data_IF_371849813199
#
_entry.id   IF_371849813199
#
_cell.length_a   1.000
_cell.length_b   1.000
_cell.length_c   1.000
_cell.angle_alpha   90.00
_cell.angle_beta   90.00
_cell.angle_gamma   90.00
#
_symmetry.space_group_name_H-M   'P 1'
#
loop_
_entity.id
_entity.type
_entity.pdbx_description
1 polymer ?
#
# COMPACT_ATOMS: atom_id res chain seq x y z
N UNK A 1 -23.10 -12.11 2.74
CA UNK A 1 -22.93 -10.66 1.90
C UNK A 1 -21.54 -10.45 1.71
N UNK A 2 -20.95 -9.59 0.87
CA UNK A 2 -19.75 -9.70 0.30
C UNK A 2 -19.67 -8.40 1.02
N UNK A 3 -18.63 -8.21 2.15
CA UNK A 3 -18.18 -6.90 2.79
C UNK A 3 -18.21 -5.78 1.61
N UNK A 4 -18.65 -4.70 2.38
CA UNK A 4 -18.52 -3.18 1.08
C UNK A 4 -16.51 -2.82 1.47
N UNK A 5 -16.58 -2.07 0.28
CA UNK A 5 -14.58 -1.94 0.17
C UNK A 5 -14.34 -0.89 1.81
N UNK A 6 -15.36 -0.10 1.71
CA UNK A 6 -14.64 0.35 3.06
C UNK A 6 -14.37 -0.76 4.42
N UNK A 7 -15.28 -1.62 4.53
CA UNK A 7 -15.36 -2.78 5.35
C UNK A 7 -13.74 -3.18 5.11
N UNK A 8 -13.45 -3.68 3.44
CA UNK A 8 -12.46 -4.56 3.62
C UNK A 8 -11.20 -3.75 4.20
N UNK A 9 -11.36 -2.37 3.48
CA UNK A 9 -10.22 -1.80 3.68
C UNK A 9 -10.15 -1.23 5.11
N UNK A 10 -10.89 -1.28 6.30
CA UNK A 10 -10.84 -1.46 7.12
C UNK A 10 -10.00 -2.66 8.28
N UNK A 11 -10.53 -3.65 7.26
CA UNK A 11 -9.95 -4.99 7.64
C UNK A 11 -7.75 -5.42 7.53
N UNK A 12 -8.45 -4.33 6.05
CA UNK A 12 -6.78 -4.34 5.33
C UNK A 12 -5.35 -3.63 6.74
N UNK A 13 -6.17 -2.60 7.31
CA UNK A 13 -5.50 -2.10 8.60
C UNK A 13 -5.46 -2.38 9.38
N UNK A 14 -6.48 -3.30 10.14
CA UNK A 14 -6.18 -4.02 11.26
C UNK A 14 -5.23 -5.35 11.12
N UNK A 15 -5.21 -6.27 10.08
CA UNK A 15 -4.65 -7.44 9.79
C UNK A 15 -3.47 -6.94 9.53
N UNK A 16 -2.80 -5.54 8.71
CA UNK A 16 -1.91 -5.19 8.37
C UNK A 16 -0.93 -5.01 10.13
N UNK A 17 -1.53 -3.46 10.83
CA UNK A 17 -1.15 -3.97 12.37
C UNK A 17 -0.83 -5.38 13.04
N UNK A 18 -2.18 -5.73 13.24
CA UNK A 18 -1.50 -7.02 13.45
C UNK A 18 -0.24 -8.22 13.12
N UNK A 19 -0.02 -8.90 11.98
CA UNK A 19 0.69 -8.81 11.04
C UNK A 19 1.99 -8.75 10.92
N UNK A 20 2.29 -7.16 10.82
CA UNK A 20 3.26 -6.43 10.63
C UNK A 20 4.07 -6.68 12.18
N UNK A 21 3.07 -6.68 13.07
CA UNK A 21 3.86 -6.12 14.70
C UNK A 21 4.42 -7.94 15.09
N UNK A 22 3.27 -8.88 15.06
CA UNK A 22 3.81 -10.85 15.06
C UNK A 22 5.45 -10.83 14.32
N UNK A 23 5.65 -10.41 12.84
CA UNK A 23 6.62 -10.46 12.18
C UNK A 23 7.57 -9.57 11.75
N UNK A 24 7.95 -8.53 12.84
CA UNK A 24 8.21 -7.21 12.66
C UNK A 24 9.80 -7.25 12.51
N UNK A 25 10.56 -7.93 13.33
CA UNK A 25 11.86 -8.56 13.00
C UNK A 25 11.85 -9.21 11.99
N UNK A 26 11.01 -9.34 10.66
CA UNK A 26 11.63 -10.17 9.59
C UNK A 26 12.57 -9.00 8.98
N UNK A 27 13.15 -9.43 7.95
CA UNK A 27 14.28 -8.28 7.02
C UNK A 27 13.59 -8.10 6.02
N UNK A 28 13.92 -7.82 5.14
CA UNK A 28 13.18 -7.05 3.62
C UNK A 28 13.62 -8.43 2.97
N UNK A 29 14.57 -9.28 2.72
CA UNK A 29 15.02 -10.40 2.31
C UNK A 29 14.79 -11.18 2.59
N UNK A 30 14.22 -11.53 4.13
CA UNK A 30 13.61 -13.23 4.53
C UNK A 30 11.87 -12.45 3.80
N UNK A 31 11.46 -11.78 4.13
CA UNK A 31 10.32 -11.65 3.45
C UNK A 31 10.16 -11.42 2.09
N UNK A 32 11.04 -11.62 1.30
CA UNK A 32 11.03 -12.01 -0.11
C UNK A 32 10.70 -13.27 0.03
N UNK A 33 10.93 -13.99 0.65
CA UNK A 33 10.66 -15.81 0.53
C UNK A 33 9.11 -15.77 -0.13
N UNK A 34 9.00 -16.03 -0.72
CA UNK A 34 7.97 -16.45 -1.69
C UNK A 34 7.11 -17.99 -0.84
N UNK A 35 8.01 -19.03 -0.47
CA UNK A 35 7.24 -19.75 0.12
C UNK A 35 6.93 -19.81 1.39
N UNK A 36 7.47 -18.92 2.29
CA UNK A 36 6.66 -18.67 3.78
C UNK A 36 5.58 -18.19 3.67
N UNK A 37 5.42 -17.35 2.56
CA UNK A 37 3.91 -16.59 2.21
C UNK A 37 3.07 -17.43 1.87
N UNK A 38 3.38 -18.41 0.94
CA UNK A 38 2.63 -19.72 0.36
C UNK A 38 2.09 -20.53 1.33
N UNK A 39 3.07 -20.47 2.36
CA UNK A 39 2.29 -21.76 3.49
C UNK A 39 1.53 -21.08 4.11
N UNK A 40 1.88 -19.71 4.77
CA UNK A 40 1.21 -18.59 5.77
C UNK A 40 -0.16 -19.17 5.62
N UNK A 41 -0.62 -18.53 3.84
CA UNK A 41 -1.68 -18.79 3.36
C UNK A 41 -2.55 -19.94 2.81
N UNK A 42 -2.00 -20.99 2.80
CA UNK A 42 -2.32 -22.51 2.86
C UNK A 42 -2.27 -23.18 3.86
N UNK A 43 -1.85 -22.90 5.02
CA UNK A 43 -2.02 -23.37 6.13
C UNK A 43 -2.04 -23.10 7.44
N UNK A 44 -1.25 -21.54 7.93
CA UNK A 44 -1.74 -21.07 9.19
C UNK A 44 -2.77 -20.10 8.79
N UNK A 45 -3.27 -19.13 8.21
CA UNK A 45 -4.08 -18.28 7.67
C UNK A 45 -5.35 -19.22 6.90
N UNK A 46 -5.28 -20.34 6.46
CA UNK A 46 -5.91 -20.25 5.55
C UNK A 46 -7.87 -20.51 5.32
N UNK A 47 -8.02 -20.16 6.21
CA UNK A 47 -9.94 -20.20 7.02
C UNK A 47 -9.90 -18.38 6.22
N UNK A 48 -8.95 -17.57 6.92
CA UNK A 48 -9.26 -16.15 6.60
C UNK A 48 -8.93 -15.62 5.07
N UNK A 49 -7.97 -16.47 4.37
CA UNK A 49 -7.89 -16.35 2.80
C UNK A 49 -9.13 -16.46 2.31
N UNK A 50 -9.46 -18.17 2.50
CA UNK A 50 -10.81 -18.26 2.12
C UNK A 50 -12.02 -17.42 2.49
N UNK A 51 -12.22 -17.45 3.48
CA UNK A 51 -13.67 -16.70 4.11
C UNK A 51 -13.63 -15.27 3.09
N UNK A 52 -12.23 -14.50 3.20
CA UNK A 52 -11.85 -13.15 2.15
C UNK A 52 -12.56 -12.90 0.78
N UNK A 53 -11.63 -14.07 0.03
CA UNK A 53 -11.55 -14.46 -1.25
C UNK A 53 -12.22 -15.33 -2.18
N UNK A 54 -12.39 -16.65 -1.12
CA UNK A 54 -13.04 -18.12 -2.55
C UNK A 54 -14.37 -17.82 -2.56
N UNK A 55 -14.99 -16.88 -2.38
CA UNK A 55 -16.37 -17.15 -2.37
C UNK A 55 -16.56 -16.66 -4.35
N UNK A 56 -16.75 -17.69 -5.18
CA UNK A 56 -17.07 -17.55 -6.63
C UNK A 56 -15.34 -17.10 -7.35
N UNK A 57 -14.72 -17.61 -6.35
CA UNK A 57 -12.59 -17.41 -7.12
C UNK A 57 -12.69 -17.74 -8.40
N UNK A 58 -12.00 -16.83 -9.36
CA UNK A 58 -11.50 -17.16 -10.29
C UNK A 58 -10.29 -18.22 -10.48
N UNK A 59 -9.64 -18.88 -11.02
CA UNK A 59 -8.29 -19.30 -11.19
C UNK A 59 -7.38 -18.27 -10.78
N UNK A 60 -7.19 -17.09 -11.07
CA UNK A 60 -6.41 -16.21 -11.33
C UNK A 60 -6.59 -15.70 -9.32
N UNK A 61 -7.45 -15.64 -9.20
CA UNK A 61 -7.70 -15.01 -7.87
C UNK A 61 -7.03 -16.14 -7.00
N UNK A 62 -6.93 -17.30 -7.25
CA UNK A 62 -6.57 -18.61 -6.41
C UNK A 62 -4.88 -18.48 -6.51
N UNK A 63 -4.73 -18.65 -7.39
CA UNK A 63 -3.15 -18.31 -7.84
C UNK A 63 -2.17 -16.93 -7.25
N UNK A 64 -2.81 -15.79 -7.41
CA UNK A 64 -2.69 -14.89 -6.46
C UNK A 64 -2.89 -14.58 -5.06
N UNK A 65 -4.04 -15.15 -4.08
CA UNK A 65 -3.85 -15.07 -2.94
C UNK A 65 -3.27 -15.96 -2.76
N UNK A 66 -3.14 -17.16 -2.37
CA UNK A 66 -2.54 -18.06 -2.17
C UNK A 66 -1.01 -18.49 -2.53
N UNK A 67 -0.21 -18.06 -3.68
CA UNK A 67 0.88 -18.52 -4.15
C UNK A 67 1.34 -16.93 -3.89
N UNK A 68 2.85 -16.73 -3.81
CA UNK A 68 3.56 -15.35 -4.50
C UNK A 68 4.39 -15.44 -5.89
N UNK A 69 3.36 -15.23 -7.17
CA UNK A 69 3.62 -15.20 -8.49
C UNK A 69 4.34 -13.58 -8.79
N UNK A 70 5.57 -14.25 -9.65
CA UNK A 70 6.14 -12.93 -10.48
C UNK A 70 6.57 -11.85 -9.30
N UNK A 71 7.26 -10.94 -9.70
CA UNK A 71 7.88 -9.68 -9.53
C UNK A 71 6.60 -9.22 -8.05
N UNK A 72 5.67 -8.72 -8.39
CA UNK A 72 4.87 -7.98 -7.21
C UNK A 72 3.71 -9.08 -6.90
N UNK A 73 4.03 -10.12 -6.80
CA UNK A 73 3.43 -11.46 -6.12
C UNK A 73 3.30 -11.58 -4.26
N UNK A 74 4.31 -10.54 -4.20
CA UNK A 74 4.34 -10.12 -2.52
C UNK A 74 3.51 -8.75 -2.03
N UNK A 75 2.80 -8.59 -2.96
CA UNK A 75 1.68 -6.96 -2.74
C UNK A 75 0.27 -7.95 -3.32
N UNK A 76 0.09 -8.94 -3.77
CA UNK A 76 -1.04 -9.37 -4.45
C UNK A 76 -1.10 -10.99 -3.16
N UNK A 77 0.11 -11.68 -2.83
CA UNK A 77 -0.57 -12.59 -1.63
C UNK A 77 -1.41 -11.83 -0.52
N UNK A 78 -2.16 -12.70 -0.27
CA UNK A 78 -3.41 -12.70 0.74
C UNK A 78 -2.84 -12.02 2.09
N UNK A 79 -1.63 -12.91 2.10
CA UNK A 79 -0.62 -12.96 3.95
C UNK A 79 0.38 -11.59 3.97
N UNK A 80 1.62 -12.43 2.85
CA UNK A 80 2.55 -11.03 2.00
C UNK A 80 2.20 -9.73 2.27
N UNK A 81 0.83 -9.46 1.93
CA UNK A 81 0.83 -7.88 1.32
C UNK A 81 0.60 -6.88 2.41
N UNK A 82 -0.06 -7.82 3.52
CA UNK A 82 -0.63 -7.06 4.40
C UNK A 82 1.02 -6.56 5.45
N UNK A 83 1.95 -7.59 5.06
CA UNK A 83 3.44 -7.28 5.57
C UNK A 83 3.73 -6.27 5.40
N UNK A 84 3.86 -6.50 4.04
CA UNK A 84 4.41 -5.07 3.11
C UNK A 84 4.03 -3.65 3.25
N UNK A 85 2.78 -3.77 3.32
CA UNK A 85 2.06 -2.75 3.50
C UNK A 85 2.43 -1.91 4.99
N UNK A 86 2.65 -2.79 5.73
CA UNK A 86 2.85 -2.56 7.19
C UNK A 86 4.54 -1.93 6.59
N UNK A 87 5.28 -2.63 6.27
CA UNK A 87 6.80 -2.84 6.40
C UNK A 87 7.05 -0.87 5.28
N UNK A 88 6.59 -0.65 4.17
CA UNK A 88 6.81 0.52 3.27
C UNK A 88 6.28 2.25 3.98
N UNK A 89 5.02 1.45 4.96
CA UNK A 89 3.61 2.88 5.53
C UNK A 89 4.80 2.78 7.57
N UNK A 90 4.47 2.25 8.32
CA UNK A 90 5.17 1.95 9.48
C UNK A 90 5.97 3.14 9.63
N UNK A 91 5.82 3.92 10.70
CA UNK A 91 6.92 4.99 10.57
C UNK A 91 6.99 5.14 12.35
N UNK A 92 8.42 4.33 13.27
CA UNK A 92 8.62 4.33 14.17
C UNK A 92 8.23 5.30 15.13
N UNK A 93 8.87 6.83 14.76
CA UNK A 93 9.86 7.82 15.01
C UNK A 93 7.99 9.02 15.52
N UNK A 94 7.13 8.47 14.72
CA UNK A 94 6.02 9.23 14.75
C UNK A 94 5.08 9.46 16.34
N UNK A 95 4.67 10.16 16.70
CA UNK A 95 3.27 9.96 17.27
C UNK A 95 2.23 8.80 17.11
N UNK A 96 1.90 9.14 16.12
CA UNK A 96 1.05 7.64 15.67
C UNK A 96 2.11 7.05 14.23
N UNK A 97 2.68 6.02 14.84
CA UNK A 97 3.17 5.22 13.86
C UNK A 97 2.76 4.53 12.68
N UNK A 98 1.28 4.55 12.89
CA UNK A 98 0.62 4.25 12.30
C UNK A 98 0.08 5.11 10.87
N UNK A 99 0.12 6.63 11.11
CA UNK A 99 -0.43 6.89 10.49
C UNK A 99 -0.31 7.21 8.75
N UNK A 100 0.69 6.52 7.97
CA UNK A 100 0.83 6.39 6.90
C UNK A 100 -0.02 5.24 6.36
N UNK A 101 -0.10 4.10 7.36
CA UNK A 101 -0.51 2.89 6.68
C UNK A 101 -2.27 3.43 6.84
N UNK A 102 -2.81 4.40 7.97
CA UNK A 102 -3.73 4.88 7.46
C UNK A 102 -4.50 5.15 6.23
N UNK A 103 -3.63 6.21 6.16
CA UNK A 103 -3.68 6.70 4.57
C UNK A 103 -3.38 6.06 3.10
N UNK A 104 -2.69 4.76 3.48
CA UNK A 104 -2.73 3.66 2.38
C UNK A 104 -3.67 2.91 2.21
N UNK A 105 -4.23 3.04 3.41
CA UNK A 105 -5.72 1.71 3.71
C UNK A 105 -6.60 2.87 3.20
N UNK A 106 -6.83 4.09 3.46
CA UNK A 106 -7.77 5.09 3.02
C UNK A 106 -9.11 4.47 1.85
N UNK A 107 -8.36 3.97 1.27
CA UNK A 107 -9.16 3.04 0.12
C UNK A 107 -8.47 1.82 -0.48
N UNK A 108 -9.26 0.67 -1.15
CA UNK A 108 -8.21 -0.37 -1.74
C UNK A 108 -7.45 0.57 -2.95
N UNK A 109 -8.32 1.78 -3.94
CA UNK A 109 -8.17 1.97 -4.76
C UNK A 109 -6.62 2.70 -4.54
N UNK A 110 -6.82 3.80 -3.27
CA UNK A 110 -5.16 4.58 -3.14
C UNK A 110 -4.32 3.31 -3.29
N UNK A 111 -4.84 2.66 -2.13
CA UNK A 111 -3.65 1.51 -2.27
C UNK A 111 -2.59 0.68 -3.24
N UNK A 112 -3.59 0.47 -4.48
CA UNK A 112 -3.54 -0.31 -5.68
C UNK A 112 -2.59 0.68 -6.57
N UNK A 113 -3.28 1.63 -6.66
CA UNK A 113 -2.98 3.20 -7.67
C UNK A 113 -0.93 3.40 -7.39
N UNK A 114 -0.95 3.46 -5.87
CA UNK A 114 0.66 3.18 -5.72
C UNK A 114 1.08 2.47 -5.22
N UNK A 115 0.89 1.22 -5.10
CA UNK A 115 1.32 0.30 -5.37
C UNK A 115 2.11 -0.65 -6.44
N UNK A 116 1.49 -0.37 -7.74
CA UNK A 116 1.47 -1.22 -9.08
C UNK A 116 2.84 -0.06 -9.36
N UNK A 117 3.03 1.02 -8.83
CA UNK A 117 4.03 1.56 -9.73
C UNK A 117 5.40 1.12 -9.37
N UNK A 118 6.13 1.66 -10.66
CA UNK A 118 7.62 0.90 -10.73
C UNK A 118 8.16 0.82 -8.88
N UNK A 119 8.67 2.42 -9.09
CA UNK A 119 9.19 3.08 -7.74
C UNK A 119 8.40 2.46 -6.22
N UNK A 120 7.40 1.68 -6.08
CA UNK A 120 6.60 0.94 -5.26
C UNK A 120 7.55 0.42 -4.03
N UNK A 121 8.85 -0.27 -4.50
CA UNK A 121 9.60 -0.48 -3.67
C UNK A 121 10.77 0.42 -3.06
N UNK A 122 10.48 1.94 -3.12
CA UNK A 122 11.46 2.69 -2.61
C UNK A 122 10.04 3.74 -1.67
N UNK A 123 10.73 3.09 -0.12
CA UNK A 123 10.30 3.47 0.44
C UNK A 123 10.06 4.77 1.05
N UNK A 124 11.03 5.86 0.44
CA UNK A 124 11.14 7.29 0.41
C UNK A 124 9.97 7.90 -0.05
N UNK A 125 9.74 7.49 -1.58
CA UNK A 125 8.74 7.77 -2.98
C UNK A 125 7.75 7.62 -2.03
N UNK A 126 7.44 6.35 -1.57
CA UNK A 126 6.06 5.95 -1.02
C UNK A 126 5.71 6.75 0.29
N UNK A 127 6.51 7.02 1.11
CA UNK A 127 6.20 7.77 2.59
C UNK A 127 6.05 9.16 1.87
N UNK A 128 6.75 9.66 0.81
CA UNK A 128 6.39 10.88 0.80
C UNK A 128 5.37 11.68 0.23
N UNK A 129 5.19 10.06 -0.94
CA UNK A 129 3.43 10.36 -1.44
C UNK A 129 2.10 10.30 -0.57
N UNK A 130 2.07 9.24 0.71
CA UNK A 130 1.42 8.99 1.50
C UNK A 130 1.34 10.11 2.42
N UNK A 131 2.71 10.50 2.65
CA UNK A 131 2.53 12.40 3.05
C UNK A 131 1.82 13.32 3.00
N UNK A 132 2.25 13.59 1.71
CA UNK A 132 1.73 14.53 0.66
C UNK A 132 -0.22 14.02 0.64
N UNK A 133 -0.63 12.91 0.48
CA UNK A 133 -2.05 12.34 0.27
C UNK A 133 -2.74 12.80 1.65
N UNK A 134 -1.75 12.64 2.84
CA UNK A 134 -2.32 12.64 3.95
C UNK A 134 -2.75 14.27 4.46
N UNK A 135 -1.57 14.83 4.00
CA UNK A 135 -1.90 16.72 4.22
C UNK A 135 -3.14 17.51 3.84
N UNK A 136 -2.70 16.84 2.29
CA UNK A 136 -4.28 17.16 1.31
C UNK A 136 -5.21 16.80 1.86
N UNK A 137 -5.81 15.98 2.18
CA UNK A 137 -6.99 15.49 3.14
C UNK A 137 -6.98 16.59 4.24
N UNK A 138 -6.34 16.14 4.92
CA UNK A 138 -5.98 17.60 6.71
C UNK A 138 -6.90 19.11 5.97
N UNK A 139 -5.83 19.49 4.45
CA UNK A 139 -6.10 20.87 4.55
C UNK A 139 -7.44 21.18 3.82
N UNK A 140 -8.08 19.67 2.74
CA UNK A 140 -9.33 20.09 2.11
C UNK A 140 -10.42 18.82 2.73
N UNK A 141 -10.69 18.91 3.55
CA UNK A 141 -11.35 17.62 4.12
C UNK A 141 -12.62 17.15 3.56
N UNK A 142 -12.94 18.18 2.85
CA UNK A 142 -14.62 17.84 2.10
C UNK A 142 -13.70 17.62 0.35
N UNK A 143 -12.70 17.53 -0.04
CA UNK A 143 -12.62 17.41 -1.22
C UNK A 143 -12.40 16.30 -2.05
N UNK A 144 -13.04 15.72 -2.86
CA UNK A 144 -12.80 14.62 -3.45
C UNK A 144 -11.15 14.29 -3.69
N UNK A 145 -10.76 13.36 -3.40
CA UNK A 145 -8.79 12.98 -3.48
C UNK A 145 -8.50 12.25 -4.42
N UNK A 146 -9.64 11.52 -4.85
CA UNK A 146 -9.02 10.15 -5.75
C UNK A 146 -8.47 10.60 -7.08
N UNK A 147 -9.47 11.73 -7.74
CA UNK A 147 -8.74 12.00 -9.00
C UNK A 147 -7.84 12.88 -9.03
N UNK A 148 -7.25 13.81 -8.07
CA UNK A 148 -6.19 14.47 -7.43
C UNK A 148 -5.11 13.62 -7.28
N UNK A 149 -5.02 12.74 -6.38
CA UNK A 149 -4.46 11.15 -6.36
C UNK A 149 -3.51 10.58 -7.83
N UNK A 150 -4.81 9.77 -8.52
CA UNK A 150 -4.70 9.47 -9.45
C UNK A 150 -3.31 9.98 -10.55
N UNK A 151 -4.12 11.32 -10.89
CA UNK A 151 -3.10 12.36 -11.62
C UNK A 151 -1.52 12.47 -10.89
N UNK A 152 -1.31 12.86 -9.54
CA UNK A 152 -0.35 12.83 -8.83
C UNK A 152 0.76 11.21 -9.07
N UNK A 153 0.06 10.67 -9.10
CA UNK A 153 0.85 9.38 -8.81
C UNK A 153 1.51 9.37 -10.36
N UNK A 154 0.30 9.24 -11.08
CA UNK A 154 1.19 9.32 -12.72
C UNK A 154 2.02 10.56 -13.35
N UNK A 155 2.26 11.36 -12.13
CA UNK A 155 2.79 12.50 -12.18
C UNK A 155 4.07 12.54 -12.06
N UNK A 156 4.28 12.10 -10.77
CA UNK A 156 5.52 11.32 -10.13
C UNK A 156 6.24 10.11 -10.97
N UNK A 157 5.52 9.30 -11.46
CA UNK A 157 5.89 8.43 -12.22
C UNK A 157 6.37 8.91 -13.64
N UNK A 158 5.97 9.75 -14.01
CA UNK A 158 6.78 10.59 -15.24
C UNK A 158 7.38 11.28 -14.85
N UNK A 159 7.78 11.91 -13.92
CA UNK A 159 9.39 12.24 -13.18
C UNK A 159 10.48 11.25 -13.20
N UNK A 160 10.08 10.07 -12.63
CA UNK A 160 11.04 9.17 -13.05
C UNK A 160 11.14 8.79 -14.14
N UNK A 161 11.14 9.27 -15.29
CA UNK A 161 11.79 9.51 -16.88
C UNK A 161 12.47 10.47 -16.70
N UNK A 162 12.53 11.28 -15.89
CA UNK A 162 13.57 12.87 -16.19
C UNK A 162 14.41 12.76 -15.17
N UNK A 163 14.00 11.88 -14.11
CA UNK A 163 15.08 12.11 -12.65
C UNK A 163 14.86 10.98 -12.32
N UNK A 164 16.16 10.43 -11.49
CA UNK A 164 16.65 9.38 -10.77
C UNK A 164 15.76 9.75 -9.48
N UNK A 165 14.75 9.06 -9.78
CA UNK A 165 13.76 9.60 -7.78
C UNK A 165 14.54 8.44 -6.78
N UNK A 166 15.49 7.46 -6.97
CA UNK A 166 16.17 7.07 -6.10
C UNK A 166 17.17 7.97 -5.12
N UNK A 167 17.28 8.78 -5.65
CA UNK A 167 18.05 10.31 -4.46
C UNK A 167 17.39 11.24 -4.39
N UNK A 168 16.15 11.16 -4.36
CA UNK A 168 14.87 12.24 -3.94
C UNK A 168 14.16 11.96 -2.48
N UNK A 169 14.83 12.57 -1.49
CA UNK A 169 14.57 11.82 -0.22
C UNK A 169 12.53 12.60 -0.26
N UNK A 170 12.17 11.88 1.00
CA UNK A 170 10.42 11.74 1.02
C UNK A 170 10.27 13.24 1.12
N UNK A 171 10.61 13.86 1.75
CA UNK A 171 10.85 15.47 1.98
C UNK A 171 9.96 16.12 0.55
N UNK A 172 10.91 15.90 -0.24
CA UNK A 172 10.90 16.50 -1.86
C UNK A 172 9.82 15.82 -2.48
N UNK A 173 9.50 14.36 -2.25
CA UNK A 173 8.60 13.83 -3.04
C UNK A 173 7.09 14.61 -2.48
N UNK A 174 7.27 14.58 -1.11
CA UNK A 174 6.00 14.74 -0.29
C UNK A 174 5.65 16.45 -0.97
N UNK A 175 6.40 17.15 -0.79
CA UNK A 175 6.81 18.66 -1.86
C UNK A 175 6.02 18.41 -3.18
N UNK A 176 6.67 17.89 -3.75
CA UNK A 176 6.33 18.10 -5.49
C UNK A 176 4.47 16.86 -5.52
N UNK A 177 3.98 16.31 -4.69
CA UNK A 177 3.18 15.61 -4.94
C UNK A 177 2.15 16.30 -4.23
N UNK A 178 1.98 16.85 -3.03
CA UNK A 178 1.30 17.99 -2.24
C UNK A 178 1.05 19.10 -3.24
N UNK A 179 2.24 20.13 -3.66
CA UNK A 179 1.70 21.03 -5.08
C UNK A 179 1.26 20.63 -6.29
N UNK A 180 1.64 19.72 -6.58
CA UNK A 180 0.69 19.00 -7.77
C UNK A 180 -0.39 18.89 -7.29
N UNK A 181 -1.41 18.16 -6.61
CA UNK A 181 -2.50 17.72 -6.25
C UNK A 181 -3.31 19.90 -5.92
N UNK A 182 -2.42 20.17 -5.57
CA UNK A 182 -3.15 21.58 -5.04
C UNK A 182 -3.53 22.64 -6.46
N UNK A 183 -2.69 22.39 -7.33
CA UNK A 183 -2.29 22.66 -8.55
C UNK A 183 -3.65 22.47 -9.41
N UNK A 184 -3.93 20.90 -9.54
CA UNK A 184 -4.56 20.81 -10.41
C UNK A 184 -6.00 21.08 -9.96
N UNK A 185 -6.54 21.27 -8.54
CA UNK A 185 -7.86 21.48 -8.28
C UNK A 185 -7.21 23.54 -8.28
N UNK A 186 -7.22 23.97 -8.58
CA UNK A 186 -6.95 25.52 -8.79
C UNK A 186 -6.56 26.30 -6.97
N UNK A 187 -6.33 25.36 -6.01
CA UNK A 187 -6.42 25.47 -4.64
C UNK A 187 -4.96 26.86 -4.92
#
# INVERSE_FOLDING_TARGET
PNASDTEKSQDDLVNTKLLYDAFKTLTPLQATNKYMWSYLAHVVFKDYVIGRWMENARENTIKTRFFVVGKDGLFDNAISRLWWFGYISYQPSNTNPWSLTETLLLSQQTCTDLIDEAYSRNKEIIQGMLQALKNFHEDYPRLAFTTPWRSCVQYINRQGGIVNLDYIGADKIQEMAYNYMVKINNL
#
